data_IF_051228307522
#
_entry.id   IF_051228307522
#
_cell.length_a   1.000
_cell.length_b   1.000
_cell.length_c   1.000
_cell.angle_alpha   90.00
_cell.angle_beta   90.00
_cell.angle_gamma   90.00
#
_symmetry.space_group_name_H-M   'P 1'
#
loop_
_entity.id
_entity.type
_entity.pdbx_description
1 polymer ?
#
# COMPACT_ATOMS: atom_id res chain seq x y z
N UNK A 1 6.31 27.02 -8.38
CA UNK A 1 6.48 26.55 -7.07
C UNK A 1 5.53 25.57 -7.06
N UNK A 2 5.83 23.96 -7.87
CA UNK A 2 5.13 23.26 -7.38
C UNK A 2 5.86 22.01 -6.83
N UNK A 3 6.84 21.84 -7.26
CA UNK A 3 7.95 20.37 -6.57
C UNK A 3 8.36 20.68 -5.43
N UNK A 4 8.23 21.48 -4.60
CA UNK A 4 8.43 21.71 -3.02
C UNK A 4 7.34 21.35 -2.69
N UNK A 5 5.95 21.43 -2.93
CA UNK A 5 4.51 21.14 -2.23
C UNK A 5 4.44 19.39 -2.75
N UNK A 6 5.06 19.27 -3.98
CA UNK A 6 5.16 17.40 -4.68
C UNK A 6 6.12 16.88 -3.55
N UNK A 7 7.14 17.36 -3.21
CA UNK A 7 8.11 16.84 -1.97
C UNK A 7 7.67 16.80 -0.68
N UNK A 8 6.85 17.56 0.06
CA UNK A 8 6.65 17.64 1.17
C UNK A 8 5.30 16.69 0.81
N UNK A 9 4.52 16.83 0.21
CA UNK A 9 3.12 15.93 0.08
C UNK A 9 3.97 13.96 -0.12
N UNK A 10 4.86 13.79 -0.47
CA UNK A 10 5.36 12.85 -0.78
C UNK A 10 5.84 12.56 0.50
N UNK A 11 6.98 13.27 1.29
CA UNK A 11 7.28 13.03 2.44
C UNK A 11 6.35 12.71 3.56
N UNK A 12 4.77 13.53 3.31
CA UNK A 12 4.06 13.32 4.57
C UNK A 12 3.45 11.80 4.11
N UNK A 13 2.95 11.46 2.65
CA UNK A 13 2.42 10.26 2.47
C UNK A 13 3.47 9.25 2.97
N UNK A 14 4.64 9.33 2.60
CA UNK A 14 5.19 8.26 2.36
C UNK A 14 5.56 7.25 4.49
N UNK A 15 5.65 8.55 5.00
CA UNK A 15 5.53 8.34 7.04
C UNK A 15 4.80 6.98 7.57
N UNK A 16 5.11 6.35 8.55
CA UNK A 16 4.19 5.56 8.93
C UNK A 16 3.33 6.34 10.00
N UNK A 17 2.38 5.54 9.67
CA UNK A 17 0.90 5.93 10.42
C UNK A 17 1.06 4.67 12.14
N UNK A 18 1.87 3.77 11.77
CA UNK A 18 2.00 2.05 12.53
C UNK A 18 3.44 2.47 12.81
N UNK A 19 3.05 1.59 14.29
CA UNK A 19 4.80 1.43 14.54
C UNK A 19 5.33 0.50 12.86
N UNK A 20 6.77 0.37 12.83
CA UNK A 20 7.51 -0.80 12.55
C UNK A 20 7.88 -1.79 13.72
N UNK A 21 7.03 -3.02 13.49
CA UNK A 21 7.26 -4.19 14.07
C UNK A 21 8.80 -4.41 13.70
N UNK A 22 9.14 -5.53 14.87
CA UNK A 22 10.59 -6.08 14.03
C UNK A 22 10.40 -7.75 13.60
N UNK A 23 9.20 -7.78 14.29
CA UNK A 23 8.71 -9.30 13.84
C UNK A 23 8.97 -9.75 12.45
N UNK A 24 9.27 -10.54 11.58
CA UNK A 24 9.34 -11.12 10.47
C UNK A 24 8.01 -11.05 9.60
N UNK A 25 7.06 -12.17 10.56
CA UNK A 25 5.48 -12.69 10.66
C UNK A 25 4.21 -11.47 10.27
N UNK A 26 4.64 -9.93 10.98
CA UNK A 26 3.86 -9.00 11.13
C UNK A 26 3.51 -8.01 9.93
N UNK A 27 2.38 -7.68 9.51
CA UNK A 27 1.87 -7.36 8.36
C UNK A 27 2.71 -6.06 8.22
N UNK A 28 2.95 -5.43 6.74
CA UNK A 28 3.52 -4.42 6.50
C UNK A 28 3.11 -3.45 7.20
N UNK A 29 3.59 -2.34 7.95
CA UNK A 29 3.46 -1.06 8.31
C UNK A 29 2.27 -0.05 7.56
N UNK A 30 1.31 0.23 7.82
CA UNK A 30 0.48 1.59 7.40
C UNK A 30 1.14 2.36 6.79
N UNK A 31 1.25 3.37 5.49
CA UNK A 31 0.76 4.89 5.29
C UNK A 31 0.03 4.96 4.59
N UNK A 32 -0.12 6.50 5.14
CA UNK A 32 -0.98 7.21 4.66
C UNK A 32 -1.28 7.08 2.43
N UNK A 33 -0.10 7.19 2.02
CA UNK A 33 0.56 6.76 0.07
C UNK A 33 -0.61 5.23 0.32
N UNK A 34 -0.59 4.22 0.97
CA UNK A 34 -1.30 3.32 1.04
C UNK A 34 -2.62 3.47 0.32
N UNK A 35 -3.44 4.53 1.19
CA UNK A 35 -4.81 4.58 1.17
C UNK A 35 -5.46 5.39 -0.48
N UNK A 36 -4.12 6.81 -0.61
CA UNK A 36 -4.00 6.87 -1.86
C UNK A 36 -3.81 6.20 -2.81
N UNK A 37 -3.02 5.03 -2.94
CA UNK A 37 -2.72 4.03 -4.17
C UNK A 37 -3.79 3.28 -4.56
N UNK A 38 -5.11 3.33 -3.46
CA UNK A 38 -6.09 1.87 -3.90
C UNK A 38 -6.95 3.11 -4.35
N UNK A 39 -7.14 3.98 -4.15
CA UNK A 39 -8.29 5.14 -5.33
C UNK A 39 -7.66 5.50 -6.58
N UNK A 40 -6.26 4.85 -6.52
CA UNK A 40 -5.68 5.63 -8.24
C UNK A 40 -6.39 4.26 -9.33
N UNK A 41 -6.53 4.98 -10.50
CA UNK A 41 -7.29 3.87 -11.49
C UNK A 41 -6.20 3.71 -12.01
N UNK A 42 -6.13 3.03 -11.99
CA UNK A 42 -4.84 1.39 -12.77
C UNK A 42 -5.07 1.14 -13.74
N UNK A 43 -3.56 1.29 -14.77
CA UNK A 43 -3.85 1.31 -16.55
C UNK A 43 -2.55 0.95 -16.69
N UNK A 44 -2.43 0.12 -17.89
CA UNK A 44 -1.10 0.23 -18.60
C UNK A 44 -0.72 0.85 -19.76
N UNK A 45 0.69 1.24 -19.51
CA UNK A 45 1.08 2.70 -20.14
C UNK A 45 0.81 2.17 -21.79
N UNK A 46 0.21 2.64 -22.52
CA UNK A 46 0.53 2.77 -24.22
C UNK A 46 1.55 3.35 -24.77
N UNK A 47 2.04 4.76 -24.46
CA UNK A 47 2.49 5.26 -25.28
C UNK A 47 3.40 6.39 -24.82
N UNK A 48 4.41 6.91 -25.01
CA UNK A 48 5.05 7.93 -24.18
C UNK A 48 5.74 9.12 -25.06
N UNK A 49 5.29 10.41 -24.48
CA UNK A 49 5.56 11.67 -25.62
C UNK A 49 6.68 12.24 -24.87
N UNK A 50 7.77 12.07 -25.68
CA UNK A 50 9.06 13.32 -25.19
C UNK A 50 8.97 14.59 -25.93
N UNK A 51 9.55 15.46 -25.37
CA UNK A 51 9.75 16.53 -25.55
C UNK A 51 10.95 16.63 -26.52
N UNK A 52 11.06 18.07 -27.34
CA UNK A 52 12.55 18.18 -28.15
C UNK A 52 13.62 18.21 -26.81
N UNK A 53 13.54 17.91 -25.87
CA UNK A 53 14.87 17.82 -25.05
C UNK A 53 14.76 16.73 -24.51
N UNK A 54 14.05 15.63 -25.25
CA UNK A 54 14.72 14.17 -24.76
C UNK A 54 13.36 13.77 -23.49
N UNK A 55 12.99 14.92 -22.15
CA UNK A 55 12.50 14.55 -21.20
C UNK A 55 10.62 14.45 -21.44
N UNK A 56 10.79 13.25 -20.96
CA UNK A 56 8.98 12.70 -20.93
C UNK A 56 8.25 13.55 -19.91
N UNK A 57 6.96 13.93 -20.81
CA UNK A 57 5.94 14.92 -19.32
C UNK A 57 4.99 14.15 -19.42
N UNK A 58 4.75 13.49 -20.50
CA UNK A 58 2.99 12.60 -20.55
C UNK A 58 3.24 11.78 -21.03
N UNK A 59 1.68 10.34 -20.48
CA UNK A 59 2.08 9.62 -21.17
C UNK A 59 0.68 8.84 -21.75
N UNK A 60 0.45 8.10 -22.60
CA UNK A 60 -1.12 7.66 -23.18
C UNK A 60 -1.42 6.49 -22.25
N UNK A 61 -2.35 6.23 -21.59
CA UNK A 61 -2.79 4.99 -20.41
C UNK A 61 -4.20 4.49 -20.51
N UNK A 62 -4.31 3.23 -20.90
CA UNK A 62 -5.17 2.30 -20.79
C UNK A 62 -5.77 2.34 -19.57
N UNK A 63 -6.70 2.88 -18.73
CA UNK A 63 -7.14 2.55 -17.74
C UNK A 63 -8.90 1.52 -18.06
N UNK A 64 -9.20 1.04 -17.02
CA UNK A 64 -10.70 0.31 -17.38
C UNK A 64 -11.67 1.10 -18.25
N UNK A 65 -11.96 2.99 -17.81
CA UNK A 65 -12.71 3.58 -18.33
C UNK A 65 -12.65 3.99 -19.69
N UNK A 66 -11.38 3.84 -19.79
CA UNK A 66 -10.89 4.43 -21.43
C UNK A 66 -9.53 4.17 -21.77
N UNK A 67 -8.88 5.39 -22.67
CA UNK A 67 -7.96 5.98 -22.74
C UNK A 67 -7.78 7.09 -22.37
N UNK A 68 -6.68 7.57 -22.18
CA UNK A 68 -6.58 8.66 -21.20
C UNK A 68 -4.91 9.25 -21.54
N UNK A 69 -4.67 10.62 -21.79
CA UNK A 69 -3.19 11.30 -21.56
C UNK A 69 -3.04 11.62 -20.14
N UNK A 70 -2.29 11.56 -19.74
CA UNK A 70 -1.99 11.81 -18.25
C UNK A 70 -0.48 12.59 -18.06
N UNK A 71 0.17 13.02 -16.89
CA UNK A 71 1.19 13.65 -17.03
C UNK A 71 2.07 12.69 -16.18
N UNK A 72 3.04 12.72 -16.42
CA UNK A 72 4.07 11.56 -16.04
C UNK A 72 4.42 11.46 -14.34
N UNK A 73 4.31 12.84 -13.76
CA UNK A 73 4.04 13.34 -12.84
C UNK A 73 3.00 12.77 -11.60
N UNK A 74 2.28 12.84 -12.28
CA UNK A 74 0.74 12.28 -11.44
C UNK A 74 0.60 10.40 -11.54
N UNK A 75 1.62 9.47 -12.33
CA UNK A 75 1.74 7.80 -12.50
C UNK A 75 2.98 7.61 -11.00
N UNK A 76 2.23 6.52 -10.57
CA UNK A 76 3.29 5.98 -9.85
C UNK A 76 3.13 4.21 -10.47
N UNK A 77 4.55 3.53 -10.54
CA UNK A 77 4.37 2.19 -10.68
C UNK A 77 3.70 1.44 -9.55
N UNK A 78 3.15 0.32 -10.18
CA UNK A 78 2.32 -1.02 -9.23
C UNK A 78 3.74 -1.67 -8.98
N UNK A 79 3.57 -1.49 -7.58
CA UNK A 79 4.70 -2.58 -7.19
C UNK A 79 3.68 -3.71 -6.96
N UNK A 80 3.96 -4.95 -7.84
CA UNK A 80 3.76 -6.23 -7.70
C UNK A 80 4.20 -7.19 -6.84
N UNK A 81 3.86 -7.49 -5.24
CA UNK A 81 4.08 -8.32 -4.89
C UNK A 81 3.95 -10.05 -5.59
N UNK A 82 4.77 -10.49 -5.29
CA UNK A 82 5.23 -11.84 -6.27
C UNK A 82 4.42 -13.33 -6.56
N UNK A 83 2.94 -13.03 -6.02
CA UNK A 83 2.18 -13.90 -6.18
C UNK A 83 1.08 -13.91 -6.89
N UNK A 84 1.30 -13.70 -7.86
CA UNK A 84 0.15 -14.32 -9.01
C UNK A 84 0.29 -15.54 -9.53
N UNK A 85 -0.12 -16.39 -9.23
CA UNK A 85 -0.32 -17.62 -10.03
C UNK A 85 -1.77 -17.37 -10.94
N UNK A 86 -0.99 -17.05 -12.42
CA UNK A 86 -2.18 -16.72 -13.28
C UNK A 86 -2.55 -18.10 -13.47
N UNK A 87 -3.43 -19.03 -13.09
CA UNK A 87 -4.36 -19.46 -13.45
C UNK A 87 -5.36 -19.08 -13.93
N UNK A 88 -5.17 -19.72 -15.50
CA UNK A 88 -6.29 -19.60 -16.54
C UNK A 88 -6.58 -20.57 -16.59
N UNK A 89 -8.08 -21.24 -15.63
CA UNK A 89 -8.05 -22.71 -15.78
C UNK A 89 -9.73 -22.41 -15.60
N UNK A 90 -10.71 -22.27 -16.32
CA UNK A 90 -11.98 -22.84 -16.66
C UNK A 90 -12.36 -24.31 -15.82
N UNK A 91 -13.15 -24.63 -14.69
CA UNK A 91 -13.84 -25.84 -14.58
C UNK A 91 -14.34 -26.15 -13.03
N UNK A 92 -15.42 -26.09 -12.68
CA UNK A 92 -16.23 -25.96 -12.48
C UNK A 92 -15.81 -27.75 -10.48
N UNK A 93 -16.58 -27.03 -9.77
CA UNK A 93 -17.58 -27.97 -8.40
C UNK A 93 -17.32 -28.97 -7.48
N UNK A 94 -17.69 -28.84 -6.31
CA UNK A 94 -18.57 -28.39 -4.88
C UNK A 94 -17.29 -29.04 -4.00
N UNK A 95 -18.03 -28.64 -2.84
CA UNK A 95 -18.53 -28.63 -1.30
C UNK A 95 -17.38 -29.69 -0.44
N UNK A 96 -17.47 -29.90 1.08
CA UNK A 96 -16.97 -28.37 2.24
C UNK A 96 -16.63 -28.96 3.38
N UNK A 97 -15.76 -28.74 3.90
CA UNK A 97 -15.32 -28.89 5.13
C UNK A 97 -14.73 -28.38 6.03
N UNK A 98 -14.70 -28.59 7.56
CA UNK A 98 -15.30 -27.71 8.84
C UNK A 98 -14.18 -27.21 9.24
N UNK A 99 -14.21 -25.66 10.34
CA UNK A 99 -13.71 -25.29 11.39
C UNK A 99 -12.60 -26.14 11.83
N UNK A 100 -12.01 -25.02 12.29
CA UNK A 100 -11.04 -24.71 13.59
C UNK A 100 -10.58 -23.48 14.34
N UNK A 101 -11.53 -23.06 15.84
CA UNK A 101 -11.16 -22.89 15.87
C UNK A 101 -9.59 -21.95 16.74
N UNK A 102 -8.72 -21.36 16.56
CA UNK A 102 -7.40 -21.29 17.14
C UNK A 102 -8.03 -20.09 17.93
N UNK A 103 -7.71 -20.06 19.54
CA UNK A 103 -7.78 -18.95 20.64
C UNK A 103 -6.35 -18.08 21.10
N UNK A 104 -6.36 -17.35 20.32
CA UNK A 104 -5.28 -15.99 20.81
C UNK A 104 -4.93 -16.06 21.76
N UNK A 105 -3.69 -16.29 22.52
CA UNK A 105 -3.20 -15.71 23.98
C UNK A 105 -3.35 -14.40 23.90
N UNK A 106 -3.74 -14.07 25.49
CA UNK A 106 -4.04 -12.25 26.35
C UNK A 106 -2.21 -11.76 25.75
N UNK A 107 -2.28 -11.04 24.43
CA UNK A 107 -1.05 -9.67 25.24
C UNK A 107 -1.43 -8.88 26.01
N UNK A 108 -0.69 -9.09 27.15
CA UNK A 108 -0.72 -7.52 28.01
C UNK A 108 -0.94 -6.14 27.24
N UNK A 109 -2.60 -5.62 27.23
CA UNK A 109 -2.46 -4.41 26.83
C UNK A 109 -2.59 -3.22 27.61
N UNK A 110 -2.36 -2.49 27.07
CA UNK A 110 -2.11 -1.38 28.46
C UNK A 110 -3.03 -0.04 27.69
N UNK A 111 -3.86 0.39 28.53
CA UNK A 111 -4.79 1.23 28.64
C UNK A 111 -4.44 2.99 28.38
N UNK A 112 -4.74 3.80 27.51
CA UNK A 112 -4.64 4.76 27.24
C UNK A 112 -5.30 5.79 28.16
N UNK A 113 -5.06 6.79 28.42
CA UNK A 113 -6.03 8.44 28.98
C UNK A 113 -7.13 8.17 28.28
N UNK A 114 -7.14 8.38 26.71
CA UNK A 114 -8.70 7.76 26.48
C UNK A 114 -9.03 6.63 25.61
N UNK A 115 -9.08 5.84 26.58
CA UNK A 115 -9.31 4.42 26.97
C UNK A 115 -8.96 3.33 25.50
N UNK A 116 -8.32 4.30 24.54
CA UNK A 116 -7.40 2.99 23.50
C UNK A 116 -6.97 1.92 24.01
N UNK A 117 -6.98 0.65 23.88
CA UNK A 117 -6.16 -0.77 24.42
C UNK A 117 -4.57 -0.55 23.02
N UNK A 118 -3.55 -0.54 23.40
CA UNK A 118 -1.99 -0.57 22.82
C UNK A 118 -1.54 -1.08 23.48
N UNK A 119 -0.44 -1.90 22.24
CA UNK A 119 0.45 -3.40 23.14
C UNK A 119 1.97 -2.23 23.64
N UNK A 120 2.38 -2.09 24.41
CA UNK A 120 3.81 -1.13 24.72
C UNK A 120 4.98 -1.65 23.82
N UNK A 121 5.52 -0.81 23.50
CA UNK A 121 6.69 -1.34 22.52
C UNK A 121 7.84 -2.39 23.70
N UNK A 122 8.69 -2.73 22.59
CA UNK A 122 9.84 -4.03 23.42
C UNK A 122 10.63 -3.29 23.81
N UNK A 123 10.47 -2.16 23.52
CA UNK A 123 12.09 -1.44 24.22
C UNK A 123 11.96 -0.51 25.58
N UNK A 124 10.76 -0.75 26.23
CA UNK A 124 10.75 0.20 27.43
C UNK A 124 10.97 -0.94 28.63
N UNK A 125 12.39 -0.76 28.63
CA UNK A 125 12.49 -1.28 29.94
C UNK A 125 12.54 -0.24 30.90
N UNK A 126 11.61 -0.05 31.82
CA UNK A 126 11.28 0.93 32.89
C UNK A 126 13.60 1.08 33.58
N UNK A 127 13.88 2.53 33.46
CA UNK A 127 15.10 2.49 34.59
C UNK A 127 14.46 2.67 36.24
N UNK A 128 15.11 1.99 37.03
CA UNK A 128 14.35 1.58 38.31
C UNK A 128 13.76 3.34 38.69
#
# INVERSE_FOLDING_TARGET
METVLCDCENQLNSRLLTYVSDDPDDLYPLTPDLFLKIHWSLGRILSIYASKDGIVRRAKIKTKSGIVIRPIRKLRPLELDGESLITNEDEVADTPGATERQEVPESNTVTTRAGRQTRPPSRYRPLC
#
